data_IF_832110578003
#
_entry.id   IF_832110578003
#
_cell.length_a   1.000
_cell.length_b   1.000
_cell.length_c   1.000
_cell.angle_alpha   90.00
_cell.angle_beta   90.00
_cell.angle_gamma   90.00
#
_symmetry.space_group_name_H-M   'P 1'
#
loop_
_entity.id
_entity.type
_entity.pdbx_description
1 polymer ?
#
# COMPACT_ATOMS: atom_id res chain seq x y z
N UNK A 1 7.87 16.93 25.62
CA UNK A 1 8.01 17.78 24.81
C UNK A 1 7.60 18.14 23.55
N UNK A 2 7.53 19.26 22.85
CA UNK A 2 7.28 20.06 21.41
C UNK A 2 7.91 18.69 20.71
N UNK A 3 7.16 18.40 19.60
CA UNK A 3 7.76 17.50 18.01
C UNK A 3 8.54 18.18 17.20
N UNK A 4 9.95 18.44 17.09
CA UNK A 4 10.33 19.30 16.07
C UNK A 4 10.32 19.04 14.82
N UNK A 5 9.11 18.41 14.28
CA UNK A 5 8.97 17.45 12.94
C UNK A 5 7.45 17.66 13.03
N UNK A 6 6.84 16.95 14.12
CA UNK A 6 5.15 16.82 13.70
C UNK A 6 4.74 18.50 14.03
N UNK A 7 5.56 19.63 14.51
CA UNK A 7 5.23 20.74 14.77
C UNK A 7 5.37 21.95 13.29
N UNK A 8 5.94 20.92 12.46
CA UNK A 8 6.83 21.85 11.14
C UNK A 8 5.29 21.64 9.91
N UNK A 9 4.83 22.68 10.04
CA UNK A 9 3.20 22.79 8.75
C UNK A 9 4.00 22.44 7.58
N UNK A 10 5.01 22.92 6.92
CA UNK A 10 5.51 22.01 6.08
C UNK A 10 5.56 20.88 5.77
N UNK A 11 6.14 20.10 6.89
CA UNK A 11 6.51 18.61 7.13
C UNK A 11 5.01 17.67 7.20
N UNK A 12 4.13 18.64 7.69
CA UNK A 12 2.84 17.74 7.90
C UNK A 12 1.87 18.45 6.50
N UNK A 13 1.91 19.00 5.98
CA UNK A 13 1.66 18.96 4.53
C UNK A 13 2.24 18.51 4.05
N UNK A 14 3.51 17.89 3.52
CA UNK A 14 3.73 17.36 2.69
C UNK A 14 3.84 15.57 2.69
N UNK A 15 3.54 15.39 3.91
CA UNK A 15 2.56 13.89 5.02
C UNK A 15 1.51 13.88 4.46
N UNK A 16 0.58 15.07 4.47
CA UNK A 16 -1.12 14.67 4.11
C UNK A 16 -0.69 14.40 2.14
N UNK A 17 -0.16 15.33 1.96
CA UNK A 17 -0.30 14.93 0.05
C UNK A 17 0.38 13.71 -0.01
N UNK A 18 1.76 13.44 0.63
CA UNK A 18 1.85 12.05 0.71
C UNK A 18 0.91 11.03 0.45
N UNK A 19 -0.09 11.02 1.50
CA UNK A 19 -1.07 10.63 1.96
C UNK A 19 -2.26 9.82 0.98
N UNK A 20 -2.39 11.25 0.85
CA UNK A 20 -3.74 11.46 -0.46
C UNK A 20 -2.69 10.45 -1.89
N UNK A 21 -1.40 11.04 -2.36
CA UNK A 21 -1.28 10.63 -3.24
C UNK A 21 -1.11 8.71 -3.25
N UNK A 22 -0.82 8.01 -2.47
CA UNK A 22 -0.80 6.76 -1.79
C UNK A 22 -2.17 6.23 -2.37
N UNK A 23 -3.31 6.91 -1.25
CA UNK A 23 -4.36 6.36 -1.36
C UNK A 23 -5.26 6.17 -2.85
N UNK A 24 -4.69 7.48 -3.78
CA UNK A 24 -5.37 7.80 -5.25
C UNK A 24 -4.51 6.88 -6.01
N UNK A 25 -3.58 6.60 -6.03
CA UNK A 25 -2.72 5.23 -6.41
C UNK A 25 -3.24 4.15 -6.23
N UNK A 26 -3.76 3.96 -4.73
CA UNK A 26 -4.04 2.82 -4.46
C UNK A 26 -5.24 2.31 -5.00
N UNK A 27 -6.20 3.57 -5.45
CA UNK A 27 -7.54 3.15 -5.78
C UNK A 27 -7.58 2.70 -7.18
N UNK A 28 -6.38 3.39 -8.00
CA UNK A 28 -6.28 3.57 -9.62
C UNK A 28 -5.52 1.87 -9.74
N UNK A 29 -4.51 1.33 -9.35
CA UNK A 29 -4.19 -0.22 -9.36
C UNK A 29 -4.72 -1.32 -10.08
N UNK A 30 -5.94 -1.19 -9.59
CA UNK A 30 -7.08 -1.86 -10.05
C UNK A 30 -7.77 -1.72 -11.38
N UNK A 31 -7.37 -0.43 -11.95
CA UNK A 31 -7.69 -0.44 -13.06
C UNK A 31 -6.74 0.05 -14.31
N UNK A 32 -5.24 -0.62 -13.63
CA UNK A 32 -4.17 -0.80 -14.48
C UNK A 32 -3.69 -1.14 -15.61
N UNK A 33 -4.82 -2.36 -15.89
CA UNK A 33 -4.98 -3.47 -16.84
C UNK A 33 -5.72 -2.73 -18.14
N UNK A 34 -7.03 -1.94 -17.52
CA UNK A 34 -7.85 -1.10 -18.53
C UNK A 34 -7.33 0.30 -18.97
N UNK A 35 -6.14 0.89 -18.64
CA UNK A 35 -5.70 2.07 -18.65
C UNK A 35 -5.17 1.66 -20.60
N UNK A 36 -4.60 3.08 -20.85
CA UNK A 36 -3.96 2.65 -22.78
C UNK A 36 -2.63 2.57 -22.24
N UNK A 37 -2.18 2.49 -23.21
CA UNK A 37 -0.39 2.44 -23.05
C UNK A 37 0.00 3.46 -22.64
N UNK A 38 -0.16 4.55 -23.24
CA UNK A 38 0.33 5.75 -21.91
C UNK A 38 -0.01 5.95 -20.61
N UNK A 39 -1.01 5.67 -20.30
CA UNK A 39 -1.45 6.07 -19.25
C UNK A 39 -0.49 4.44 -18.20
N UNK A 40 -0.78 3.65 -18.85
CA UNK A 40 0.10 2.95 -18.09
C UNK A 40 1.72 3.12 -17.39
N UNK A 41 2.05 3.79 -18.37
CA UNK A 41 3.65 4.40 -18.60
C UNK A 41 3.76 5.35 -17.75
N UNK A 42 2.59 6.48 -17.75
CA UNK A 42 2.25 7.64 -17.34
C UNK A 42 1.61 6.92 -15.25
N UNK A 43 1.29 5.89 -14.95
CA UNK A 43 0.75 5.45 -13.48
C UNK A 43 2.04 4.95 -13.13
N UNK A 44 2.90 4.20 -14.08
CA UNK A 44 4.20 3.24 -13.33
C UNK A 44 5.01 4.23 -12.97
N UNK A 45 5.57 5.44 -13.71
CA UNK A 45 6.13 6.73 -13.33
C UNK A 45 5.52 7.51 -12.40
N UNK A 46 4.52 7.68 -11.99
CA UNK A 46 3.87 8.47 -10.58
C UNK A 46 4.01 7.28 -9.49
N UNK A 47 3.80 5.67 -9.21
CA UNK A 47 4.02 5.08 -8.80
C UNK A 47 5.75 5.41 -8.33
N UNK A 48 6.24 5.16 -8.92
CA UNK A 48 7.81 5.12 -8.56
C UNK A 48 8.27 6.30 -7.84
N UNK A 49 8.07 8.08 -8.42
CA UNK A 49 8.09 9.02 -7.96
C UNK A 49 7.30 8.92 -6.52
N UNK A 50 6.58 7.98 -6.45
CA UNK A 50 5.85 8.32 -4.70
C UNK A 50 6.94 7.02 -3.94
N UNK A 51 7.14 6.60 -4.52
CA UNK A 51 8.11 5.34 -3.34
C UNK A 51 9.11 6.43 -3.58
N UNK A 52 10.05 6.75 -4.22
CA UNK A 52 11.15 7.91 -3.76
C UNK A 52 10.64 9.25 -2.92
N UNK A 53 9.41 9.72 -2.92
CA UNK A 53 8.88 10.77 -1.87
C UNK A 53 8.63 9.87 -0.14
N UNK A 54 7.86 8.52 -0.31
CA UNK A 54 7.94 7.71 0.52
C UNK A 54 9.81 7.48 1.29
N UNK A 55 10.23 7.33 0.53
CA UNK A 55 11.81 6.72 1.19
C UNK A 55 12.19 8.41 1.63
N UNK A 56 12.07 9.41 1.31
CA UNK A 56 12.71 10.55 1.11
C UNK A 56 12.37 11.19 2.88
N UNK A 57 10.84 11.01 3.41
CA UNK A 57 10.51 11.08 4.47
C UNK A 57 10.93 10.14 5.56
N UNK A 58 10.81 9.17 5.17
CA UNK A 58 11.21 8.13 6.21
C UNK A 58 12.89 8.02 6.92
N UNK A 59 13.41 8.65 5.63
CA UNK A 59 14.66 9.25 5.93
C UNK A 59 15.08 10.57 6.25
N UNK A 60 14.40 11.61 6.52
CA UNK A 60 14.00 12.91 6.87
C UNK A 60 13.49 12.31 8.41
N UNK A 61 12.19 11.70 8.85
CA UNK A 61 11.88 11.52 9.87
C UNK A 61 13.28 10.35 11.24
N UNK A 62 14.32 9.56 10.26
CA UNK A 62 14.98 9.16 10.76
C UNK A 62 16.16 10.01 11.41
N UNK A 63 16.54 11.10 10.49
CA UNK A 63 17.67 12.08 11.02
C UNK A 63 17.33 13.36 11.67
N UNK A 64 16.16 13.35 11.69
CA UNK A 64 15.19 14.69 12.34
C UNK A 64 15.85 14.31 13.87
N UNK A 65 16.19 13.31 14.31
CA UNK A 65 16.33 12.68 15.95
C UNK A 65 15.30 13.52 17.16
N UNK A 66 14.00 13.50 16.20
CA UNK A 66 12.69 13.82 16.79
C UNK A 66 12.24 12.57 17.91
N UNK A 67 11.84 13.22 19.02
CA UNK A 67 11.40 12.14 19.91
C UNK A 67 10.40 11.32 19.41
N UNK A 68 9.04 12.08 19.18
CA UNK A 68 7.72 11.28 18.65
C UNK A 68 8.36 10.33 16.76
N UNK A 69 8.81 11.22 16.34
CA UNK A 69 9.58 10.49 15.02
C UNK A 69 10.11 8.90 15.35
N UNK A 70 10.53 9.20 16.11
CA UNK A 70 11.67 7.54 16.50
C UNK A 70 10.77 7.07 17.19
N UNK A 71 9.82 7.42 17.96
CA UNK A 71 8.64 6.16 18.62
C UNK A 71 7.59 5.97 16.64
N UNK A 72 7.35 6.77 16.15
CA UNK A 72 6.56 6.50 15.18
C UNK A 72 7.58 5.34 14.16
N UNK A 73 8.80 5.64 13.81
CA UNK A 73 9.26 4.37 13.28
C UNK A 73 9.96 3.24 14.22
N UNK A 74 9.64 3.58 15.52
CA UNK A 74 10.20 2.26 15.68
C UNK A 74 8.86 1.21 16.47
N UNK A 75 7.35 2.00 16.14
CA UNK A 75 5.71 1.18 16.05
C UNK A 75 5.95 0.64 14.59
N UNK A 76 6.17 1.07 13.70
CA UNK A 76 6.03 0.77 12.07
C UNK A 76 7.09 -0.37 11.88
N UNK A 77 8.59 -0.23 12.57
CA UNK A 77 9.43 -1.21 12.43
C UNK A 77 9.06 -2.38 13.74
N UNK A 78 7.86 -2.74 14.29
CA UNK A 78 7.34 -3.51 15.10
C UNK A 78 6.15 -4.31 14.40
N UNK A 79 5.64 -3.91 14.05
CA UNK A 79 4.56 -4.32 12.94
C UNK A 79 4.87 -5.03 11.53
N UNK A 80 6.03 -4.14 11.16
CA UNK A 80 6.68 -4.91 10.51
C UNK A 80 7.38 -6.49 10.25
N UNK A 81 8.18 -6.10 11.50
CA UNK A 81 8.36 -7.23 12.03
C UNK A 81 7.48 -8.38 12.27
N UNK A 82 6.53 -8.29 12.72
CA UNK A 82 5.64 -9.04 12.96
C UNK A 82 4.58 -9.70 12.18
N UNK A 83 4.93 -8.88 10.67
CA UNK A 83 4.31 -9.42 9.56
C UNK A 83 5.58 -9.99 8.61
N UNK A 84 6.44 -10.42 9.79
CA UNK A 84 7.66 -10.94 8.44
C UNK A 84 8.19 -10.36 7.44
N UNK A 85 8.42 -9.21 7.62
CA UNK A 85 9.07 -8.07 6.47
C UNK A 85 9.87 -6.90 6.75
N UNK A 86 10.59 -5.95 6.38
CA UNK A 86 11.03 -4.76 6.87
C UNK A 86 10.98 -3.87 5.70
N UNK A 87 11.35 -2.57 6.15
CA UNK A 87 10.68 -1.67 5.30
C UNK A 87 12.02 -1.83 3.94
N UNK A 88 13.03 -2.22 4.02
CA UNK A 88 14.00 -2.66 2.90
C UNK A 88 13.29 -3.83 1.78
N UNK A 89 12.79 -4.72 2.46
CA UNK A 89 12.01 -5.91 2.35
C UNK A 89 10.80 -4.88 1.12
N UNK A 90 9.57 -4.36 1.82
CA UNK A 90 8.86 -3.77 1.59
C UNK A 90 9.18 -2.68 0.02
N UNK A 91 10.24 -2.21 0.24
CA UNK A 91 10.99 -0.94 -0.97
C UNK A 91 11.09 -2.11 -2.56
N UNK A 92 11.84 -3.09 -1.91
CA UNK A 92 12.41 -4.19 -3.11
C UNK A 92 11.06 -4.65 -3.46
N UNK A 93 10.15 -5.23 -2.54
CA UNK A 93 8.94 -5.64 -3.46
C UNK A 93 8.20 -4.75 -4.35
N UNK A 94 8.03 -3.55 -3.93
CA UNK A 94 8.20 -2.65 -4.75
C UNK A 94 8.36 -2.07 -6.24
N UNK A 95 9.41 -2.04 -6.00
CA UNK A 95 10.24 -1.92 -7.33
C UNK A 95 10.33 -2.98 -8.17
N UNK A 96 10.26 -4.87 -7.73
CA UNK A 96 10.07 -5.60 -8.44
C UNK A 96 8.40 -5.62 -8.89
N UNK A 97 7.85 -5.23 -7.92
CA UNK A 97 6.10 -5.28 -8.97
C UNK A 97 6.35 -4.15 -9.97
N UNK A 98 6.78 -2.89 -9.58
CA UNK A 98 7.35 -1.94 -10.83
C UNK A 98 7.99 -2.74 -11.86
N UNK A 99 9.05 -3.33 -11.63
CA UNK A 99 9.02 -4.38 -12.93
C UNK A 99 8.11 -5.22 -13.58
N UNK A 100 7.49 -5.78 -12.78
CA UNK A 100 6.66 -6.76 -13.24
C UNK A 100 5.77 -5.97 -14.09
N UNK A 101 4.85 -4.74 -13.55
CA UNK A 101 4.33 -4.12 -14.41
C UNK A 101 4.72 -3.32 -16.12
N UNK A 102 6.13 -2.72 -15.58
CA UNK A 102 7.15 -2.31 -17.22
C UNK A 102 7.21 -3.28 -17.80
N UNK A 103 7.02 -4.96 -17.62
CA UNK A 103 7.02 -5.92 -18.26
C UNK A 103 5.62 -6.30 -19.45
N UNK A 104 4.69 -6.02 -18.61
CA UNK A 104 3.33 -5.52 -19.09
C UNK A 104 3.33 -4.75 -19.94
N UNK A 105 3.85 -3.76 -19.93
CA UNK A 105 3.71 -2.70 -21.04
C UNK A 105 4.45 -3.34 -21.89
N UNK A 106 5.80 -3.36 -22.21
CA UNK A 106 6.33 -3.61 -23.12
C UNK A 106 5.75 -5.03 -23.57
N UNK A 107 4.82 -6.07 -22.90
CA UNK A 107 3.95 -7.41 -23.59
C UNK A 107 3.01 -6.33 -24.94
N UNK A 108 2.33 -5.49 -23.75
CA UNK A 108 1.59 -5.17 -24.90
C UNK A 108 1.64 -4.07 -26.15
N UNK A 109 3.24 -3.30 -26.09
CA UNK A 109 3.71 -3.04 -27.33
C UNK A 109 4.29 -4.17 -28.02
N UNK A 110 4.81 -5.43 -27.86
CA UNK A 110 5.19 -5.91 -29.00
C UNK A 110 4.51 -7.58 -29.41
N UNK A 111 3.85 -8.03 -28.48
CA UNK A 111 2.70 -9.13 -28.34
C UNK A 111 1.74 -8.69 -29.62
N UNK A 112 1.78 -9.47 -30.71
CA UNK A 112 0.85 -9.53 -32.10
C UNK A 112 -0.41 -10.42 -31.55
N UNK A 113 -0.32 -11.14 -30.69
CA UNK A 113 -1.68 -12.16 -29.97
C UNK A 113 -2.23 -11.88 -29.00
N UNK A 114 -3.64 -11.32 -29.46
CA UNK A 114 -4.43 -10.64 -28.96
C UNK A 114 -5.13 -11.73 -27.50
N UNK A 115 -5.07 -13.22 -27.49
CA UNK A 115 -5.07 -13.89 -26.87
C UNK A 115 -4.24 -14.02 -25.28
N UNK A 116 -3.05 -13.36 -25.58
CA UNK A 116 -1.85 -14.13 -24.66
C UNK A 116 -2.44 -12.55 -24.02
N UNK A 117 -2.21 -11.47 -24.73
CA UNK A 117 -2.47 -9.98 -24.01
C UNK A 117 -3.81 -10.23 -23.49
N UNK A 118 -5.05 -10.64 -23.51
CA UNK A 118 -6.26 -10.72 -22.90
C UNK A 118 -6.00 -11.56 -21.30
N UNK A 119 -5.28 -12.78 -21.46
CA UNK A 119 -5.45 -13.61 -20.28
C UNK A 119 -4.13 -12.82 -19.31
N UNK A 120 -2.87 -12.00 -19.84
CA UNK A 120 -2.15 -11.13 -18.93
C UNK A 120 -2.92 -10.60 -18.24
N UNK A 121 -3.82 -9.43 -19.11
CA UNK A 121 -4.50 -8.59 -18.78
C UNK A 121 -5.40 -8.96 -17.28
N UNK A 122 -6.37 -9.95 -18.12
CA UNK A 122 -6.90 -10.92 -16.73
C UNK A 122 -6.59 -10.98 -15.43
N UNK A 123 -4.93 -11.44 -15.92
CA UNK A 123 -4.65 -11.89 -14.71
C UNK A 123 -4.43 -10.63 -13.73
N UNK A 124 -3.70 -9.45 -14.18
CA UNK A 124 -3.56 -8.14 -13.62
C UNK A 124 -4.86 -7.68 -13.37
N UNK A 125 -5.83 -8.17 -13.58
CA UNK A 125 -7.54 -7.32 -12.96
C UNK A 125 -7.52 -8.13 -11.76
N UNK A 126 -7.58 -10.10 -11.96
CA UNK A 126 -7.71 -10.66 -10.54
C UNK A 126 -6.33 -10.28 -9.36
N UNK A 127 -4.78 -9.99 -10.09
CA UNK A 127 -4.41 -9.42 -9.04
C UNK A 127 -4.48 -8.50 -7.98
N UNK A 128 -5.13 -7.28 -8.46
CA UNK A 128 -5.55 -5.91 -7.69
C UNK A 128 -7.03 -5.72 -7.46
N UNK A 129 -7.52 -6.69 -7.58
CA UNK A 129 -9.23 -6.48 -7.49
C UNK A 129 -9.76 -6.18 -6.02
N UNK A 130 -8.46 -6.55 -4.92
CA UNK A 130 -9.00 -6.24 -3.51
C UNK A 130 -8.75 -4.16 -3.10
N UNK A 131 -8.20 -3.90 -4.67
CA UNK A 131 -7.68 -2.64 -4.21
C UNK A 131 -8.81 -1.76 -4.56
N UNK A 132 -10.01 -2.34 -5.57
CA UNK A 132 -11.09 -2.21 -5.74
C UNK A 132 -12.07 -2.28 -4.42
N UNK A 133 -12.22 -2.51 -3.98
CA UNK A 133 -12.83 -3.23 -2.82
C UNK A 133 -12.88 -2.69 -1.16
N UNK A 134 -11.40 -2.06 -1.41
CA UNK A 134 -10.69 -1.11 -0.01
C UNK A 134 -10.28 0.27 -0.36
N UNK A 135 -11.04 1.05 0.56
CA UNK A 135 -10.67 2.20 0.53
C UNK A 135 -10.06 2.82 1.78
N UNK A 136 -8.36 3.12 1.94
CA UNK A 136 -8.04 3.30 3.12
C UNK A 136 -8.25 4.57 3.78
N UNK A 137 -9.31 5.64 2.94
CA UNK A 137 -9.84 6.89 3.67
C UNK A 137 -10.66 6.44 4.57
N UNK A 138 -11.43 5.06 4.42
CA UNK A 138 -12.42 4.77 5.52
C UNK A 138 -11.74 4.54 7.07
N UNK A 139 -10.79 4.06 6.77
CA UNK A 139 -9.96 4.17 8.29
C UNK A 139 -9.73 4.81 8.80
N UNK A 140 -9.37 5.56 8.22
CA UNK A 140 -8.50 7.27 8.62
C UNK A 140 -9.41 7.55 9.42
N UNK A 141 -10.95 7.60 8.88
CA UNK A 141 -12.22 8.27 9.09
C UNK A 141 -12.91 7.81 9.78
N UNK A 142 -12.83 6.57 10.46
CA UNK A 142 -13.39 5.52 11.38
C UNK A 142 -12.42 5.04 12.42
N UNK A 143 -12.49 5.61 13.90
CA UNK A 143 -11.49 5.49 14.95
C UNK A 143 -11.34 3.77 15.20
N UNK A 144 -12.66 3.07 15.79
CA UNK A 144 -12.63 1.28 14.88
C UNK A 144 -11.59 1.13 14.68
N UNK A 145 -11.93 1.30 13.39
CA UNK A 145 -10.66 0.85 12.40
C UNK A 145 -9.64 1.26 12.27
N UNK A 146 -9.03 2.57 12.41
CA UNK A 146 -7.90 2.89 12.79
C UNK A 146 -7.08 1.96 13.76
N UNK A 147 -8.11 2.36 14.93
CA UNK A 147 -7.65 1.38 16.25
C UNK A 147 -7.08 -0.06 15.39
N UNK A 148 -7.86 -0.97 15.16
CA UNK A 148 -7.52 -2.02 14.03
C UNK A 148 -6.37 -2.50 13.65
N UNK A 149 -6.23 -0.75 12.79
CA UNK A 149 -5.23 -0.54 11.75
C UNK A 149 -3.72 -0.65 12.45
N UNK A 150 -4.09 -0.28 13.83
CA UNK A 150 -2.58 0.22 14.27
C UNK A 150 -2.30 -0.83 15.48
N UNK A 151 -2.87 -2.39 15.12
CA UNK A 151 -2.58 -3.56 16.01
C UNK A 151 -1.02 -3.86 15.78
N UNK A 152 -0.07 -4.70 16.15
CA UNK A 152 1.22 -4.95 15.69
C UNK A 152 0.96 -6.14 14.61
N UNK A 153 -0.24 -7.11 14.84
CA UNK A 153 -0.80 -8.12 13.45
C UNK A 153 -1.59 -7.45 12.29
N UNK A 154 -1.79 -6.71 12.53
CA UNK A 154 -2.68 -5.33 11.57
C UNK A 154 -1.73 -5.87 9.90
N UNK A 155 -0.54 -5.79 10.06
CA UNK A 155 -0.40 -5.86 8.41
C UNK A 155 -0.03 -7.17 7.97
N UNK A 156 0.37 -8.67 9.16
CA UNK A 156 0.59 -9.58 8.87
C UNK A 156 -0.97 -10.43 8.54
N UNK A 157 -1.93 -9.88 9.06
CA UNK A 157 -3.40 -10.38 9.02
C UNK A 157 -3.68 -9.66 7.34
N UNK A 158 -3.83 -8.59 7.25
CA UNK A 158 -3.84 -8.11 5.66
C UNK A 158 -3.28 -9.00 4.76
N UNK A 159 -1.76 -9.02 4.82
CA UNK A 159 -1.25 -9.87 4.04
C UNK A 159 -1.47 -11.03 3.78
N UNK A 160 -2.22 -12.08 4.64
CA UNK A 160 -2.41 -13.17 4.83
C UNK A 160 -3.47 -13.25 4.15
N UNK A 161 -4.91 -12.30 4.13
CA UNK A 161 -5.61 -12.74 3.80
C UNK A 161 -5.94 -11.96 2.13
N UNK A 162 -4.88 -10.85 2.21
CA UNK A 162 -4.91 -10.92 0.49
C UNK A 162 -4.69 -12.04 -0.51
N UNK A 163 -3.60 -12.86 0.30
CA UNK A 163 -2.97 -13.83 -0.20
C UNK A 163 -4.04 -14.71 -0.17
N UNK A 164 -4.97 -15.32 0.64
CA UNK A 164 -5.84 -16.10 0.57
C UNK A 164 -6.76 -15.74 1.69
N UNK A 165 -8.17 -15.23 1.08
CA UNK A 165 -9.32 -14.68 1.33
C UNK A 165 -9.76 -15.68 3.03
N UNK A 166 -9.91 -17.40 2.70
CA UNK A 166 -10.27 -17.84 3.81
C UNK A 166 -9.74 -17.86 5.02
N UNK A 167 -7.83 -17.36 5.20
CA UNK A 167 -7.70 -16.82 6.37
C UNK A 167 -8.08 -15.63 7.15
N UNK A 168 -8.98 -15.43 6.65
CA UNK A 168 -9.33 -14.00 7.98
C UNK A 168 -10.43 -14.86 9.03
N UNK A 169 -10.40 -16.15 8.57
CA UNK A 169 -11.11 -17.37 9.60
C UNK A 169 -10.29 -17.46 11.23
N UNK A 170 -8.68 -17.35 10.83
CA UNK A 170 -7.80 -17.16 11.53
C UNK A 170 -7.92 -15.86 12.57
N UNK A 171 -8.26 -14.86 12.27
CA UNK A 171 -8.24 -13.85 12.94
C UNK A 171 -9.80 -13.40 13.86
N UNK A 172 -10.64 -14.30 13.57
CA UNK A 172 -11.68 -14.18 14.56
C UNK A 172 -11.88 -14.21 15.90
N UNK A 173 -10.28 -14.15 16.92
CA UNK A 173 -9.93 -14.00 17.76
C UNK A 173 -10.29 -12.56 18.53
N UNK A 174 -9.38 -11.83 17.49
CA UNK A 174 -9.26 -9.93 17.55
C UNK A 174 -10.47 -9.58 16.57
N UNK A 175 -11.47 -9.27 17.32
CA UNK A 175 -12.79 -8.58 16.82
C UNK A 175 -12.76 -7.60 16.36
N UNK A 176 -12.03 -6.31 16.49
CA UNK A 176 -11.67 -4.87 15.64
C UNK A 176 -10.79 -5.72 14.35
N UNK A 177 -9.79 -5.97 14.64
CA UNK A 177 -8.89 -6.35 13.11
C UNK A 177 -9.74 -7.71 12.17
N UNK A 178 -10.56 -8.51 12.97
CA UNK A 178 -11.28 -9.14 11.91
C UNK A 178 -12.32 -8.31 11.26
N UNK A 179 -12.77 -7.10 11.84
CA UNK A 179 -14.21 -6.29 11.20
C UNK A 179 -13.60 -5.69 10.40
N UNK A 180 -12.38 -4.66 10.19
CA UNK A 180 -11.21 -4.58 9.31
C UNK A 180 -10.97 -5.57 8.06
N UNK A 181 -10.38 -6.66 8.38
CA UNK A 181 -10.62 -7.29 7.00
C UNK A 181 -11.41 -7.49 6.71
N UNK A 182 -12.74 -7.86 7.05
CA UNK A 182 -14.12 -7.89 6.62
C UNK A 182 -14.70 -7.10 5.60
N UNK A 183 -14.23 -6.03 6.13
CA UNK A 183 -14.22 -4.81 5.36
C UNK A 183 -13.61 -4.50 3.74
N UNK A 184 -11.96 -4.75 4.41
CA UNK A 184 -11.05 -5.25 3.15
C UNK A 184 -11.48 -5.94 1.90
N UNK A 185 -12.23 -7.16 2.88
CA UNK A 185 -12.42 -8.01 1.57
C UNK A 185 -14.08 -7.80 1.04
N UNK A 186 -14.56 -6.52 1.26
CA UNK A 186 -16.05 -6.35 0.92
C UNK A 186 -17.26 -7.13 1.22
N UNK A 187 -16.34 -7.63 2.73
CA UNK A 187 -18.01 -8.65 3.38
C UNK A 187 -18.20 -7.67 4.99
N UNK A 188 -17.73 -6.76 4.86
CA UNK A 188 -18.87 -5.67 6.15
C UNK A 188 -20.40 -5.27 5.36
#
# INVERSE_FOLDING_TARGET
>A
MPSTLFDSEMFNKEMMELTQQLVSIQQMISKFADFDLEGKKIFIDQMEQLGEKLQIIMMRMQLADDPAGNEFLRMQRVQMLEAGTSMAATMDGFKAELEEMRKMVQLEETCADPTTLDAVKRAYRQKFEYASKFNPMEVFSDPELMDAAMDPEAMKAMSEVVENPSRIENWRHKPQLYALLKKMLGQA
#
